data_IF_232341207315
#
_entry.id   IF_232341207315
#
_cell.length_a   1.000
_cell.length_b   1.000
_cell.length_c   1.000
_cell.angle_alpha   90.00
_cell.angle_beta   90.00
_cell.angle_gamma   90.00
#
_symmetry.space_group_name_H-M   'P 1'
#
loop_
_entity.id
_entity.type
_entity.pdbx_description
1 polymer ?
#
# COMPACT_ATOMS: atom_id res chain seq x y z
N UNK A 1 48.76 -12.66 -50.31
CA UNK A 1 48.47 -12.11 -49.07
C UNK A 1 47.19 -11.19 -49.54
N UNK A 2 45.87 -11.84 -49.22
CA UNK A 2 45.06 -11.21 -49.28
C UNK A 2 44.33 -10.34 -48.21
N UNK A 3 44.94 -9.12 -48.16
CA UNK A 3 44.39 -7.63 -47.25
C UNK A 3 42.67 -7.79 -47.03
N UNK A 4 41.86 -8.20 -45.68
CA UNK A 4 40.65 -8.23 -45.92
C UNK A 4 40.84 -6.33 -45.13
N UNK A 5 40.18 -5.95 -45.95
CA UNK A 5 39.53 -4.54 -45.47
C UNK A 5 38.14 -3.96 -44.42
N UNK A 6 38.97 -3.79 -42.56
CA UNK A 6 38.09 -4.28 -41.82
C UNK A 6 37.02 -2.46 -42.00
N UNK A 7 35.73 -3.02 -42.25
CA UNK A 7 35.13 -1.87 -42.42
C UNK A 7 34.44 -1.36 -40.48
N UNK A 8 34.42 0.20 -40.67
CA UNK A 8 34.46 0.35 -39.35
C UNK A 8 32.84 0.87 -39.04
N UNK A 9 32.68 1.23 -37.96
CA UNK A 9 31.49 1.83 -38.00
C UNK A 9 31.88 3.45 -37.67
N UNK A 10 31.05 4.36 -38.45
CA UNK A 10 31.35 5.87 -38.66
C UNK A 10 30.69 6.26 -37.26
N UNK A 11 31.45 7.46 -36.99
CA UNK A 11 31.14 8.65 -36.17
C UNK A 11 29.43 8.54 -35.87
N UNK A 12 28.73 9.10 -37.06
CA UNK A 12 27.19 9.41 -37.41
C UNK A 12 26.24 8.64 -36.54
N UNK A 13 26.68 7.29 -37.85
CA UNK A 13 26.18 6.03 -36.67
C UNK A 13 25.81 5.84 -35.45
N UNK A 14 27.56 6.15 -34.72
CA UNK A 14 27.20 6.06 -33.39
C UNK A 14 26.43 7.01 -33.02
N UNK A 15 26.17 8.29 -33.05
CA UNK A 15 25.88 9.68 -32.66
C UNK A 15 23.93 9.67 -33.02
N UNK A 16 23.69 9.11 -34.21
CA UNK A 16 22.55 8.69 -34.31
C UNK A 16 22.04 7.74 -33.17
N UNK A 17 22.68 6.60 -32.93
CA UNK A 17 21.99 5.57 -31.89
C UNK A 17 21.76 6.05 -30.47
N UNK A 18 23.31 6.75 -29.73
CA UNK A 18 22.73 7.28 -28.57
C UNK A 18 21.87 8.31 -28.25
N UNK A 19 21.63 9.34 -29.24
CA UNK A 19 20.94 9.97 -29.60
C UNK A 19 19.13 9.07 -29.23
N UNK A 20 19.01 8.42 -30.09
CA UNK A 20 17.72 7.74 -29.70
C UNK A 20 17.69 7.32 -28.91
N UNK A 21 18.48 6.35 -28.30
CA UNK A 21 18.52 5.70 -27.10
C UNK A 21 18.31 6.80 -25.71
N UNK A 22 18.88 7.82 -26.01
CA UNK A 22 18.51 9.19 -25.29
C UNK A 22 17.53 9.58 -24.88
N UNK A 23 16.60 10.05 -26.27
CA UNK A 23 14.89 10.04 -25.99
C UNK A 23 14.51 9.11 -25.40
N UNK A 24 14.74 8.11 -26.05
CA UNK A 24 13.95 6.50 -24.79
C UNK A 24 14.22 6.44 -23.74
N UNK A 25 15.47 6.53 -23.32
CA UNK A 25 15.37 6.52 -21.83
C UNK A 25 14.80 8.23 -21.17
N UNK A 26 14.86 9.60 -21.54
CA UNK A 26 14.11 10.19 -20.88
C UNK A 26 12.71 9.24 -20.73
N UNK A 27 12.19 9.50 -21.24
CA UNK A 27 10.33 8.78 -20.64
C UNK A 27 10.24 7.19 -20.09
N UNK A 28 11.48 6.76 -19.98
CA UNK A 28 11.07 5.18 -20.02
C UNK A 28 11.47 5.08 -18.35
N UNK A 29 12.64 6.28 -18.07
CA UNK A 29 13.02 5.81 -16.59
C UNK A 29 12.25 6.61 -15.40
N UNK A 30 11.93 7.42 -15.61
CA UNK A 30 10.68 7.71 -14.64
C UNK A 30 9.26 7.04 -14.45
N UNK A 31 9.12 6.38 -15.90
CA UNK A 31 7.58 5.36 -15.60
C UNK A 31 8.07 4.16 -14.59
N UNK A 32 9.84 3.63 -14.87
CA UNK A 32 10.07 2.39 -14.35
C UNK A 32 10.36 3.47 -12.88
N UNK A 33 10.86 4.01 -12.42
CA UNK A 33 11.02 4.36 -11.20
C UNK A 33 9.65 4.28 -10.34
N UNK A 34 8.55 5.09 -10.98
CA UNK A 34 7.24 4.31 -10.33
C UNK A 34 6.50 3.56 -10.32
N UNK A 35 6.89 2.11 -11.15
CA UNK A 35 6.40 0.84 -11.26
C UNK A 35 7.30 0.47 -9.86
N UNK A 36 8.74 0.71 -10.08
CA UNK A 36 9.29 -0.21 -9.12
C UNK A 36 8.80 -0.12 -7.39
N UNK A 37 8.23 1.42 -7.01
CA UNK A 37 7.88 2.39 -6.11
C UNK A 37 6.31 1.60 -5.81
N UNK A 38 5.88 1.38 -6.69
CA UNK A 38 4.87 0.51 -6.83
C UNK A 38 4.59 -0.77 -6.33
N UNK A 39 5.76 -1.72 -6.99
CA UNK A 39 6.39 -3.13 -6.42
C UNK A 39 6.46 -3.18 -5.19
N UNK A 40 7.28 -1.88 -4.47
CA UNK A 40 7.45 -1.68 -3.02
C UNK A 40 6.43 -1.83 -1.83
N UNK A 41 5.72 -0.69 -2.27
CA UNK A 41 4.46 -0.65 -1.89
C UNK A 41 3.28 -1.97 -1.53
N UNK A 42 3.39 -2.66 -3.08
CA UNK A 42 2.48 -4.27 -2.63
C UNK A 42 3.29 -5.04 -1.59
N UNK A 43 4.58 -4.96 -1.17
CA UNK A 43 5.03 -5.62 0.31
C UNK A 43 4.36 -5.28 1.04
N UNK A 44 4.21 -4.10 1.41
CA UNK A 44 3.32 -3.79 2.06
C UNK A 44 1.87 -4.05 2.78
N UNK A 45 1.34 -4.20 1.47
CA UNK A 45 -0.09 -5.06 1.16
C UNK A 45 0.17 -6.58 1.80
N UNK A 46 1.11 -6.88 1.68
CA UNK A 46 1.11 -8.80 1.61
C UNK A 46 1.92 -8.53 3.38
N UNK A 47 2.50 -7.70 3.60
CA UNK A 47 2.74 -8.03 5.20
C UNK A 47 1.52 -7.39 6.15
N UNK A 48 0.57 -6.47 5.73
CA UNK A 48 -0.40 -6.35 6.49
C UNK A 48 -1.30 -6.93 6.45
N UNK A 49 -1.13 -8.28 5.86
CA UNK A 49 -1.98 -9.33 6.00
C UNK A 49 -1.91 -10.56 7.74
N UNK A 50 -0.87 -10.00 8.39
CA UNK A 50 -1.27 -10.60 9.35
C UNK A 50 -2.01 -9.27 10.65
N UNK A 51 -1.92 -8.40 9.95
CA UNK A 51 -2.47 -7.59 10.79
C UNK A 51 -3.95 -7.81 10.31
N UNK A 52 -4.93 -7.76 9.01
CA UNK A 52 -5.48 -8.23 9.13
C UNK A 52 -6.62 -9.45 9.70
N UNK A 53 -5.65 -10.22 10.22
CA UNK A 53 -5.93 -11.52 10.79
C UNK A 53 -6.57 -11.24 11.69
N UNK A 54 -5.42 -10.17 13.25
CA UNK A 54 -5.75 -9.87 13.96
C UNK A 54 -7.42 -9.01 14.15
N UNK A 55 -7.06 -8.64 13.19
CA UNK A 55 -8.78 -7.47 13.61
C UNK A 55 -10.05 -8.58 13.36
N UNK A 56 -9.43 -9.80 12.12
CA UNK A 56 -10.57 -10.71 12.09
C UNK A 56 -10.87 -11.81 12.60
N UNK A 57 -9.58 -11.78 13.84
CA UNK A 57 -10.07 -12.21 14.89
C UNK A 57 -10.98 -12.05 15.82
N UNK A 58 -10.43 -10.62 16.54
CA UNK A 58 -11.52 -9.82 17.31
C UNK A 58 -12.96 -10.21 17.08
N UNK A 59 -13.14 -9.60 15.42
CA UNK A 59 -14.40 -9.41 14.87
C UNK A 59 -15.16 -10.66 15.10
N UNK A 60 -14.46 -11.51 15.05
CA UNK A 60 -15.21 -13.48 15.10
C UNK A 60 -15.28 -13.99 16.61
N UNK A 61 -14.20 -13.89 17.14
CA UNK A 61 -14.16 -13.69 18.75
C UNK A 61 -15.22 -13.25 19.65
N UNK A 62 -15.34 -11.56 19.35
CA UNK A 62 -15.69 -10.88 19.95
C UNK A 62 -14.06 -10.51 21.05
N UNK A 63 -14.43 -8.94 21.50
CA UNK A 63 -13.62 -8.69 22.07
C UNK A 63 -13.56 -9.02 23.49
N UNK A 64 -13.54 -10.65 23.98
CA UNK A 64 -13.41 -10.75 25.55
C UNK A 64 -12.35 -10.44 26.61
N UNK A 65 -12.04 -9.31 26.30
CA UNK A 65 -11.32 -8.26 27.40
C UNK A 65 -11.81 -6.49 26.63
N UNK A 66 -12.88 -6.27 27.97
CA UNK A 66 -12.87 -5.12 27.83
C UNK A 66 -12.01 -4.41 28.13
N UNK A 67 -10.31 -4.83 27.64
CA UNK A 67 -9.04 -3.84 28.00
C UNK A 67 -9.05 -2.89 26.71
N UNK A 68 -8.52 -2.08 27.35
CA UNK A 68 -8.01 -0.71 26.22
C UNK A 68 -7.62 -1.08 24.93
N UNK A 69 -7.29 -2.38 24.53
CA UNK A 69 -6.63 -2.40 22.73
C UNK A 69 -7.31 -3.53 21.44
N UNK A 70 -9.02 -3.28 21.92
CA UNK A 70 -9.94 -3.54 21.12
C UNK A 70 -9.36 -3.85 19.53
N UNK A 71 -9.85 -3.39 18.63
CA UNK A 71 -8.65 -4.40 17.25
C UNK A 71 -7.55 -4.46 17.25
N UNK A 72 -6.76 -3.67 17.84
CA UNK A 72 -5.50 -4.25 17.60
C UNK A 72 -5.25 -5.45 18.87
N UNK A 73 -5.64 -5.96 19.99
CA UNK A 73 -5.59 -7.09 20.78
C UNK A 73 -3.91 -6.53 20.82
N UNK A 74 -3.07 -8.02 21.07
CA UNK A 74 -1.96 -7.96 20.90
C UNK A 74 -0.99 -7.98 20.11
N UNK A 75 -1.56 -6.92 18.91
CA UNK A 75 -1.00 -7.14 17.80
C UNK A 75 0.84 -6.01 18.06
N UNK A 76 1.64 -6.39 17.37
CA UNK A 76 2.83 -5.84 17.65
C UNK A 76 3.68 -5.98 16.60
N UNK A 77 4.07 -5.08 15.84
CA UNK A 77 4.95 -4.75 14.78
C UNK A 77 6.55 -4.84 14.97
N UNK A 78 7.07 -6.27 14.44
CA UNK A 78 8.68 -6.21 14.74
C UNK A 78 9.29 -6.68 13.51
N UNK A 79 8.51 -6.22 12.49
CA UNK A 79 9.42 -6.60 10.93
C UNK A 79 9.22 -5.56 9.94
N UNK A 80 10.33 -4.07 10.78
CA UNK A 80 10.41 -3.26 9.71
C UNK A 80 11.09 -3.59 8.90
N UNK A 81 11.07 -2.83 7.35
CA UNK A 81 11.59 -3.68 6.27
C UNK A 81 12.09 -2.61 5.76
N UNK A 82 12.99 -2.56 4.86
CA UNK A 82 13.25 -1.25 4.21
C UNK A 82 12.66 -0.46 2.93
N UNK A 83 11.24 -1.00 2.72
CA UNK A 83 10.47 0.04 1.88
C UNK A 83 9.46 -0.25 3.11
N UNK A 84 9.10 -0.62 4.49
CA UNK A 84 7.79 -0.68 5.46
C UNK A 84 8.24 -0.41 6.55
N UNK A 85 8.08 0.94 6.97
CA UNK A 85 8.80 1.65 8.74
C UNK A 85 7.82 0.81 9.60
N UNK A 86 6.83 0.92 9.42
CA UNK A 86 5.67 0.50 10.48
C UNK A 86 4.21 0.50 10.11
N UNK A 87 3.45 -0.86 10.76
CA UNK A 87 2.35 -1.41 10.51
C UNK A 87 1.53 -1.53 11.51
N UNK A 88 0.46 -0.61 11.64
CA UNK A 88 -0.75 -0.24 12.90
C UNK A 88 -1.98 -0.77 12.91
N UNK A 89 -2.49 -0.69 13.96
CA UNK A 89 -4.04 -1.25 13.72
C UNK A 89 -4.15 0.14 14.45
N UNK A 90 -5.60 0.91 14.19
CA UNK A 90 -6.05 1.44 15.16
C UNK A 90 -7.13 0.64 15.84
N UNK A 91 -7.08 0.73 17.06
CA UNK A 91 -7.42 -0.01 18.14
C UNK A 91 -9.29 0.05 18.12
N UNK A 92 -9.98 1.39 18.03
CA UNK A 92 -11.47 1.48 17.87
C UNK A 92 -11.79 1.36 16.71
N UNK A 93 -11.02 1.02 15.35
CA UNK A 93 -12.08 0.78 14.05
C UNK A 93 -11.26 -0.09 13.45
N UNK A 94 -10.33 -0.52 13.68
CA UNK A 94 -9.49 -1.86 13.06
C UNK A 94 -8.83 -1.53 12.10
N UNK A 95 -8.87 -0.24 11.58
CA UNK A 95 -8.00 0.38 10.51
C UNK A 95 -6.58 0.24 10.73
N UNK A 96 -5.84 -0.42 9.41
CA UNK A 96 -4.52 -0.81 9.28
C UNK A 96 -3.92 0.79 8.92
N UNK A 97 -2.94 1.33 9.05
CA UNK A 97 -2.09 1.91 9.19
C UNK A 97 -0.39 1.83 8.52
N UNK A 98 -0.30 1.31 6.71
CA UNK A 98 0.78 1.17 6.60
C UNK A 98 1.77 2.35 6.70
N UNK A 99 2.69 2.69 6.95
CA UNK A 99 3.64 3.19 6.92
C UNK A 99 4.81 3.32 6.18
N UNK A 100 5.13 3.62 4.73
CA UNK A 100 6.04 3.17 3.58
C UNK A 100 7.57 4.15 4.31
N UNK A 101 8.52 3.99 3.74
CA UNK A 101 9.60 4.06 3.78
C UNK A 101 10.22 5.64 2.46
N UNK A 102 10.78 6.18 2.39
CA UNK A 102 11.20 7.31 1.49
C UNK A 102 11.75 6.30 0.19
N UNK A 103 12.14 4.96 0.33
CA UNK A 103 12.32 4.12 -0.59
C UNK A 103 10.87 3.85 -1.60
N UNK A 104 9.98 3.61 -0.98
CA UNK A 104 8.59 3.00 -1.22
C UNK A 104 7.56 4.68 -1.29
N UNK A 105 7.94 5.39 -1.54
CA UNK A 105 7.15 6.86 -1.87
C UNK A 105 7.07 7.53 -0.69
N UNK A 106 7.53 7.12 0.63
CA UNK A 106 6.98 8.00 1.65
C UNK A 106 5.85 8.42 2.10
N UNK A 107 5.31 7.94 2.71
CA UNK A 107 3.38 7.88 2.69
C UNK A 107 3.16 7.53 3.16
N UNK A 108 1.73 7.29 3.91
CA UNK A 108 0.74 6.15 4.42
C UNK A 108 -0.50 5.47 4.05
N UNK A 109 -1.02 4.43 3.60
CA UNK A 109 -1.84 3.52 2.98
C UNK A 109 -2.62 3.30 4.35
N UNK A 110 -3.95 3.41 4.22
CA UNK A 110 -4.55 2.85 4.97
C UNK A 110 -5.72 1.83 4.59
N UNK A 111 -5.41 0.57 5.26
CA UNK A 111 -6.62 -0.42 4.91
C UNK A 111 -7.55 0.07 5.86
N UNK A 112 -9.27 0.21 5.43
CA UNK A 112 -9.96 0.48 6.42
C UNK A 112 -11.10 -1.15 6.16
N UNK A 113 -11.55 -1.62 7.26
CA UNK A 113 -12.38 -2.69 7.34
C UNK A 113 -14.17 -1.85 7.02
N UNK A 114 -14.72 -2.66 6.94
CA UNK A 114 -16.01 -2.52 6.87
C UNK A 114 -17.47 -3.54 5.93
N UNK A 115 -18.36 -3.13 6.40
CA UNK A 115 -19.34 -3.88 6.44
C UNK A 115 -20.41 -3.61 5.37
N UNK A 116 -21.57 -4.35 4.86
CA UNK A 116 -22.21 -3.62 4.07
C UNK A 116 -21.86 -3.82 2.25
N UNK A 117 -22.29 -2.67 1.70
CA UNK A 117 -22.14 -2.41 0.59
C UNK A 117 -20.67 -1.26 0.30
N UNK A 118 -19.75 -1.23 -1.12
CA UNK A 118 -19.25 0.18 -1.57
C UNK A 118 -19.56 1.10 -1.33
N UNK A 119 -21.09 1.20 -1.67
CA UNK A 119 -21.84 2.44 -2.08
C UNK A 119 -22.70 3.09 -0.49
N UNK A 120 -22.64 2.13 0.40
CA UNK A 120 -23.13 1.96 1.98
C UNK A 120 -22.15 1.39 2.84
N UNK A 121 -21.02 1.89 2.82
CA UNK A 121 -20.41 1.41 3.58
C UNK A 121 -20.67 1.71 5.11
N UNK A 122 -20.59 0.83 6.44
CA UNK A 122 -20.82 0.53 7.14
C UNK A 122 -19.68 0.49 8.46
N UNK A 123 -19.05 1.18 9.12
CA UNK A 123 -17.46 0.98 10.00
C UNK A 123 -18.03 -0.28 10.59
N UNK A 124 -17.04 -1.05 11.55
CA UNK A 124 -17.21 -1.96 11.88
C UNK A 124 -17.37 -1.39 13.52
N UNK A 125 -18.58 -2.04 14.68
CA UNK A 125 -18.66 -1.61 15.96
C UNK A 125 -17.87 -0.96 16.78
N UNK A 126 -18.22 -0.76 17.64
CA UNK A 126 -16.94 -0.24 18.65
C UNK A 126 -17.02 -1.51 19.34
N UNK A 127 -15.39 -1.92 19.81
CA UNK A 127 -15.58 -3.55 20.31
C UNK A 127 -15.64 -3.55 22.19
N UNK A 128 -15.85 -2.31 22.49
CA UNK A 128 -16.59 -2.35 23.69
C UNK A 128 -17.41 -2.65 23.85
N UNK A 129 -18.66 -2.45 22.88
CA UNK A 129 -19.87 -2.67 22.70
C UNK A 129 -19.77 -3.66 23.45
N UNK A 130 -20.81 -4.14 24.29
CA UNK A 130 -21.55 -5.67 24.60
C UNK A 130 -22.50 -6.16 22.86
N UNK A 131 -21.94 -5.73 21.82
CA UNK A 131 -22.74 -5.41 20.55
C UNK A 131 -21.88 -7.22 19.54
N UNK A 132 -23.42 -7.57 19.02
CA UNK A 132 -23.05 -9.01 18.69
C UNK A 132 -21.94 -8.55 17.52
N UNK A 133 -21.39 -10.17 17.11
CA UNK A 133 -20.64 -10.12 16.44
C UNK A 133 -20.96 -9.50 14.55
N UNK A 134 -20.35 -9.09 14.42
CA UNK A 134 -20.31 -8.39 12.79
C UNK A 134 -21.49 -9.68 12.35
N UNK A 135 -22.79 -9.55 11.95
CA UNK A 135 -23.53 -10.35 11.08
C UNK A 135 -23.56 -10.10 9.88
N UNK A 136 -22.00 -9.76 8.86
CA UNK A 136 -22.17 -9.88 7.59
C UNK A 136 -20.03 -10.14 7.16
N UNK A 137 -20.16 -10.32 5.85
CA UNK A 137 -19.13 -10.13 5.32
C UNK A 137 -18.13 -9.04 5.60
N UNK A 138 -17.17 -8.68 6.56
CA UNK A 138 -15.96 -7.40 6.57
C UNK A 138 -15.16 -7.60 5.43
N UNK A 139 -15.22 -6.57 4.34
CA UNK A 139 -14.12 -6.49 3.22
C UNK A 139 -13.46 -5.12 3.76
N UNK A 140 -12.66 -5.05 2.86
CA UNK A 140 -11.00 -4.18 3.00
C UNK A 140 -11.58 -3.26 1.64
N UNK A 141 -11.17 -1.99 2.43
CA UNK A 141 -11.02 -0.87 1.11
C UNK A 141 -9.87 -0.12 1.19
N UNK A 142 -8.54 -0.13 0.39
CA UNK A 142 -7.19 0.62 0.54
C UNK A 142 -7.68 1.84 -0.04
N UNK A 143 -6.94 3.02 1.10
CA UNK A 143 -6.96 4.43 0.64
C UNK A 143 -5.95 4.74 0.95
N UNK A 144 -5.75 6.06 -0.50
CA UNK A 144 -4.34 6.80 -0.60
C UNK A 144 -4.95 8.41 -0.62
N UNK A 145 -3.53 8.83 -0.91
CA UNK A 145 -3.70 10.47 -1.01
C UNK A 145 -4.81 11.31 -1.92
N UNK A 146 -5.91 11.63 -1.26
CA UNK A 146 -7.04 12.24 -2.02
C UNK A 146 -8.41 11.39 -2.54
N UNK A 147 -7.97 9.81 -1.85
CA UNK A 147 -9.38 9.18 -1.88
C UNK A 147 -10.34 10.04 -0.62
N UNK A 148 -11.94 9.95 -0.94
CA UNK A 148 -12.53 10.49 -0.27
C UNK A 148 -12.81 9.43 1.27
N UNK A 149 -13.20 10.27 2.30
CA UNK A 149 -13.66 9.66 3.39
C UNK A 149 -14.59 8.48 3.35
N UNK A 150 -14.17 7.38 4.31
CA UNK A 150 -14.82 6.00 3.76
C UNK A 150 -15.21 5.40 5.00
N UNK A 151 -16.25 4.91 5.36
CA UNK A 151 -16.76 3.99 6.72
C UNK A 151 -16.47 5.09 7.72
N UNK A 152 -16.14 6.38 7.84
CA UNK A 152 -15.48 7.56 9.04
C UNK A 152 -14.65 7.98 9.31
N UNK A 153 -13.67 7.26 7.92
CA UNK A 153 -11.97 7.32 7.96
C UNK A 153 -11.91 8.24 7.02
N UNK A 154 -10.75 8.97 7.62
CA UNK A 154 -10.41 10.58 6.58
C UNK A 154 -8.85 10.20 6.54
N UNK A 155 -8.04 10.34 5.16
CA UNK A 155 -7.71 10.40 4.94
C UNK A 155 -6.34 10.81 5.18
N UNK A 156 -5.30 10.53 6.07
CA UNK A 156 -4.37 11.89 6.38
C UNK A 156 -3.48 12.33 5.00
N UNK A 157 -2.84 13.76 5.91
CA UNK A 157 -2.72 14.79 4.32
C UNK A 157 -1.33 13.81 4.13
N UNK A 158 -0.67 13.13 4.82
CA UNK A 158 0.43 12.82 5.05
C UNK A 158 0.52 11.02 4.14
N UNK A 159 -0.79 10.73 3.46
CA UNK A 159 -0.72 9.56 2.54
C UNK A 159 -0.18 9.47 1.67
N UNK A 160 0.02 8.24 0.97
CA UNK A 160 1.20 7.94 -0.21
C UNK A 160 0.44 8.64 -1.26
N UNK A 161 1.44 9.23 -2.12
CA UNK A 161 0.59 9.62 -3.38
C UNK A 161 0.57 8.22 -4.13
N UNK A 162 -0.73 9.03 -4.82
CA UNK A 162 -1.81 8.11 -5.90
C UNK A 162 -1.56 7.47 -6.68
N UNK A 163 -0.12 8.21 -7.74
CA UNK A 163 0.71 7.29 -8.69
C UNK A 163 1.39 5.91 -8.09
N UNK A 164 1.93 6.10 -6.74
CA UNK A 164 2.88 4.95 -5.83
C UNK A 164 1.64 3.86 -5.56
N UNK A 165 0.24 4.14 -5.40
CA UNK A 165 -0.53 3.53 -4.35
C UNK A 165 -1.10 2.58 -5.62
N UNK A 166 -0.81 0.81 -5.64
CA UNK A 166 -1.56 -0.27 -6.50
C UNK A 166 -3.19 0.50 -6.70
N UNK A 167 -3.26 -0.20 -7.75
CA UNK A 167 -5.01 -0.05 -8.38
C UNK A 167 -6.25 -0.09 -7.50
N UNK A 168 -5.92 -1.05 -6.40
CA UNK A 168 -6.84 -1.13 -5.84
C UNK A 168 -7.35 0.21 -4.32
N UNK A 169 -5.45 0.95 -4.33
CA UNK A 169 -5.60 1.98 -3.28
C UNK A 169 -6.07 3.41 -3.93
N UNK A 170 -6.53 3.36 -5.28
CA UNK A 170 -6.86 4.50 -5.57
C UNK A 170 -8.28 5.11 -6.22
#
# INVERSE_FOLDING_TARGET
>A
MKISLQKGFTLIEIMIVIAIIGILASVALPAYQDYVVRARVSEGLALATTAKTTVMDVVSNGNVAATTNNYKADYTWSGATNNISLIDIAPATGTITITTTPAAGGGKLLLVPFTGSVASPAALPAPDAASPIVNGNVQWRCLSKGAATFAGVVVPTDALEKKYAPSECK
#
